data_IF_122407211409
#
_entry.id   IF_122407211409
#
_cell.length_a   1.000
_cell.length_b   1.000
_cell.length_c   1.000
_cell.angle_alpha   90.00
_cell.angle_beta   90.00
_cell.angle_gamma   90.00
#
_symmetry.space_group_name_H-M   'P 1'
#
loop_
_entity.id
_entity.type
_entity.pdbx_description
1 polymer ?
#
# COMPACT_ATOMS: atom_id res chain seq x y z
N UNK A 1 -8.05 16.25 6.11
CA UNK A 1 -8.65 15.38 5.19
C UNK A 1 -8.55 13.39 5.52
N UNK A 2 -10.04 13.33 5.47
CA UNK A 2 -9.92 11.95 5.53
C UNK A 2 -9.72 10.75 4.11
N UNK A 3 -8.69 10.95 3.80
CA UNK A 3 -8.46 9.79 2.75
C UNK A 3 -8.79 8.54 2.84
N UNK A 4 -9.99 8.08 2.39
CA UNK A 4 -11.19 6.82 2.29
C UNK A 4 -9.83 6.28 1.01
N UNK A 5 -9.20 5.22 1.49
CA UNK A 5 -7.96 4.34 0.96
C UNK A 5 -9.61 3.69 -0.59
N UNK A 6 -9.35 3.18 -1.43
CA UNK A 6 -9.46 2.42 -2.40
C UNK A 6 -9.23 1.07 -2.33
N UNK A 7 -10.43 0.59 -2.74
CA UNK A 7 -10.30 -1.37 -1.97
C UNK A 7 -8.83 -1.74 -2.82
N UNK A 8 -8.19 -1.23 -3.98
CA UNK A 8 -7.15 -2.04 -4.44
C UNK A 8 -5.74 -1.63 -3.86
N UNK A 9 -5.64 0.18 -3.52
CA UNK A 9 -4.78 0.52 -2.44
C UNK A 9 -4.61 0.09 -0.79
N UNK A 10 -5.73 -0.59 -0.57
CA UNK A 10 -5.73 -1.20 1.00
C UNK A 10 -5.80 -2.94 0.69
N UNK A 11 -5.87 -3.71 -0.78
CA UNK A 11 -5.18 -4.71 -0.95
C UNK A 11 -3.55 -4.66 -1.00
N UNK A 12 -3.06 -3.53 -2.01
CA UNK A 12 -2.24 -3.54 -2.20
C UNK A 12 -1.01 -3.22 -0.28
N UNK A 13 -1.48 -2.41 0.46
CA UNK A 13 -1.11 -2.36 1.69
C UNK A 13 -1.39 -3.45 2.47
N UNK A 14 -2.58 -4.76 2.43
CA UNK A 14 -2.32 -6.06 3.31
C UNK A 14 -1.87 -6.79 2.53
N UNK A 15 -1.33 -6.85 1.34
CA UNK A 15 -0.26 -7.59 0.96
C UNK A 15 1.45 -7.25 1.60
N UNK A 16 1.39 -6.31 1.31
CA UNK A 16 2.55 -5.28 1.95
C UNK A 16 3.43 -5.38 3.46
N UNK A 17 1.61 -5.71 4.69
CA UNK A 17 1.68 -5.96 5.81
C UNK A 17 2.00 -7.55 5.83
N UNK A 18 1.55 -8.08 5.31
CA UNK A 18 2.45 -9.51 5.36
C UNK A 18 3.93 -9.98 4.80
N UNK A 19 4.84 -8.53 4.85
CA UNK A 19 6.24 -8.59 4.78
C UNK A 19 6.54 -9.53 3.00
N UNK A 20 5.44 -9.40 2.43
CA UNK A 20 5.86 -9.77 0.74
C UNK A 20 6.52 -8.23 -0.21
N UNK A 21 7.73 -8.84 -0.73
CA UNK A 21 8.70 -7.98 -1.65
C UNK A 21 7.79 -7.52 -2.31
N UNK A 22 8.05 -5.94 -2.97
CA UNK A 22 7.64 -5.19 -3.91
C UNK A 22 7.21 -6.42 -5.20
N UNK A 23 8.22 -7.10 -5.55
CA UNK A 23 7.88 -8.09 -6.80
C UNK A 23 7.01 -9.05 -6.36
N UNK A 24 6.73 -9.82 -5.14
CA UNK A 24 5.77 -10.60 -4.95
C UNK A 24 4.65 -10.29 -5.24
N UNK A 25 4.23 -8.30 -4.51
CA UNK A 25 2.70 -8.24 -4.52
C UNK A 25 2.58 -7.59 -5.83
N UNK A 26 3.72 -7.61 -6.84
CA UNK A 26 3.30 -6.74 -8.21
C UNK A 26 3.06 -8.09 -9.00
N UNK A 27 3.54 -9.11 -8.65
CA UNK A 27 2.98 -10.91 -9.53
C UNK A 27 1.29 -10.79 -8.65
N UNK A 28 1.44 -11.06 -7.77
CA UNK A 28 0.16 -11.26 -6.99
C UNK A 28 -1.24 -10.58 -7.44
N UNK A 29 -1.05 -9.11 -7.83
CA UNK A 29 -1.86 -7.87 -8.39
C UNK A 29 -1.88 -7.98 -10.11
N UNK A 30 -0.95 -8.86 -10.67
CA UNK A 30 -0.98 -8.93 -11.96
C UNK A 30 -0.05 -7.21 -12.51
N UNK A 31 0.25 -6.69 -11.92
CA UNK A 31 0.97 -5.70 -12.11
C UNK A 31 2.39 -5.86 -12.25
N UNK A 32 2.92 -4.59 -13.18
CA UNK A 32 4.76 -4.50 -12.78
C UNK A 32 5.00 -4.15 -11.63
N UNK A 33 6.67 -3.95 -11.21
CA UNK A 33 6.86 -3.54 -10.00
C UNK A 33 6.80 -2.42 -9.56
N UNK A 34 6.90 -1.58 -11.21
CA UNK A 34 6.97 0.28 -11.26
C UNK A 34 5.72 0.35 -11.21
N UNK A 35 4.97 -0.47 -11.34
CA UNK A 35 2.89 0.46 -10.96
C UNK A 35 2.81 0.32 -9.64
N UNK A 36 3.18 -0.96 -9.01
CA UNK A 36 3.42 -1.06 -6.94
C UNK A 36 3.99 -0.31 -6.74
N UNK A 37 5.14 0.29 -7.02
CA UNK A 37 6.03 1.44 -6.67
C UNK A 37 5.23 3.06 -6.53
N UNK A 38 4.80 2.85 -7.91
CA UNK A 38 3.66 4.01 -8.23
C UNK A 38 2.87 4.15 -7.15
N UNK A 39 1.69 3.33 -7.19
CA UNK A 39 0.81 2.96 -6.36
C UNK A 39 1.00 3.34 -4.88
N UNK A 40 2.15 2.64 -4.38
CA UNK A 40 2.25 2.74 -2.39
C UNK A 40 2.87 4.25 -2.81
N UNK A 41 3.86 4.56 -4.01
CA UNK A 41 4.22 6.38 -3.71
C UNK A 41 2.78 7.38 -3.52
N UNK A 42 1.98 6.88 -4.16
CA UNK A 42 0.71 7.92 -4.11
C UNK A 42 -0.50 7.32 -3.18
N UNK A 43 -0.40 6.86 -2.27
CA UNK A 43 -0.41 6.25 -1.15
C UNK A 43 0.08 7.07 0.16
N UNK A 44 1.19 6.95 0.04
CA UNK A 44 2.45 7.64 1.00
C UNK A 44 1.84 9.21 0.88
N UNK A 45 1.94 9.94 -0.20
CA UNK A 45 1.30 10.94 -0.53
C UNK A 45 0.10 11.50 -0.24
N UNK A 46 -1.17 10.81 -0.34
CA UNK A 46 -2.31 10.79 0.00
C UNK A 46 -2.27 10.75 1.47
N UNK A 47 -1.81 9.80 2.50
CA UNK A 47 -1.31 9.84 3.95
C UNK A 47 -0.90 10.74 4.83
N UNK A 48 0.32 11.74 4.14
CA UNK A 48 1.17 12.36 4.51
C UNK A 48 2.26 11.51 4.89
N UNK A 49 2.59 10.40 4.68
CA UNK A 49 3.53 9.29 5.42
C UNK A 49 4.79 9.62 4.57
N UNK A 50 6.02 9.43 4.90
CA UNK A 50 7.15 9.12 4.25
C UNK A 50 7.71 7.49 3.37
N UNK A 51 7.31 6.80 4.03
CA UNK A 51 7.23 5.29 3.70
C UNK A 51 6.23 4.59 3.55
N UNK A 52 6.23 3.26 3.13
CA UNK A 52 5.50 1.95 2.60
C UNK A 52 4.93 1.67 3.90
N UNK A 53 5.88 1.64 4.60
CA UNK A 53 5.79 0.63 6.09
C UNK A 53 5.14 1.69 7.33
N UNK A 54 5.24 3.11 6.89
CA UNK A 54 4.14 4.13 7.99
C UNK A 54 2.74 3.87 7.19
N UNK A 55 2.49 3.38 5.68
CA UNK A 55 1.29 3.74 5.40
C UNK A 55 0.94 2.01 5.31
N UNK A 56 1.28 1.26 5.72
CA UNK A 56 0.87 0.07 6.44
C UNK A 56 0.44 0.08 7.91
N UNK A 57 1.17 0.87 8.44
CA UNK A 57 0.90 0.82 10.08
C UNK A 57 -0.28 1.94 10.09
N UNK A 58 -0.49 2.69 9.29
CA UNK A 58 -1.70 4.10 9.35
C UNK A 58 -2.79 2.92 9.12
N UNK A 59 -2.84 1.86 8.12
CA UNK A 59 -3.97 1.30 7.57
C UNK A 59 -4.02 0.19 8.73
N UNK A 60 -3.22 -0.75 9.51
CA UNK A 60 -3.23 -1.36 10.53
C UNK A 60 -3.66 -0.87 11.64
N UNK A 61 -3.39 0.53 12.61
CA UNK A 61 -3.75 0.83 13.24
C UNK A 61 -5.32 1.49 13.23
N UNK A 62 -5.99 1.73 12.00
CA UNK A 62 -7.46 1.61 11.21
C UNK A 62 -8.12 0.38 11.15
N UNK A 63 -7.74 -0.50 11.76
CA UNK A 63 -8.23 -2.02 11.14
C UNK A 63 -8.68 -1.98 9.75
N UNK A 64 -7.63 -1.82 9.14
CA UNK A 64 -8.03 -1.37 7.23
C UNK A 64 -7.29 -2.40 6.74
N UNK A 65 -6.45 -2.82 7.24
CA UNK A 65 -5.62 -4.44 6.93
C UNK A 65 -5.12 -5.72 7.93
#
# INVERSE_FOLDING_TARGET
MSAVLTKDELTLLALLSRGLSTDRVARQLGLSERTVRRHTRAICDRLGVATPVEAVVWAARRKLV
#
